data_IF_346927780226
#
_entry.id   IF_346927780226
#
_cell.length_a   1.000
_cell.length_b   1.000
_cell.length_c   1.000
_cell.angle_alpha   90.00
_cell.angle_beta   90.00
_cell.angle_gamma   90.00
#
_symmetry.space_group_name_H-M   'P 1'
#
loop_
_entity.id
_entity.type
_entity.pdbx_description
1 polymer ?
#
# COMPACT_ATOMS: atom_id res chain seq x y z
N UNK A 1 3.40 -10.36 14.85
CA UNK A 1 3.70 -10.25 13.11
C UNK A 1 3.55 -8.45 12.77
N UNK A 2 4.46 -8.05 11.36
CA UNK A 2 5.11 -7.19 11.25
C UNK A 2 4.20 -5.96 11.03
N UNK A 3 3.13 -6.58 10.15
CA UNK A 3 1.83 -5.70 9.95
C UNK A 3 1.17 -5.42 10.65
N UNK A 4 1.02 -5.92 12.41
CA UNK A 4 0.46 -5.34 13.16
C UNK A 4 0.74 -3.77 13.72
N UNK A 5 0.02 -2.81 13.53
CA UNK A 5 -0.26 -1.44 13.82
C UNK A 5 0.64 -1.37 15.58
N UNK A 6 0.26 -2.54 16.21
CA UNK A 6 0.84 -2.21 17.86
C UNK A 6 2.29 -2.60 18.27
N UNK A 7 3.21 -3.22 16.93
CA UNK A 7 4.67 -3.10 17.16
C UNK A 7 5.13 -2.23 16.94
N UNK A 8 5.86 -1.83 18.15
CA UNK A 8 7.25 -0.90 17.75
C UNK A 8 7.21 -0.20 16.29
N UNK A 9 8.14 -1.31 15.71
CA UNK A 9 8.50 -0.90 13.95
C UNK A 9 7.54 0.00 13.22
N UNK A 10 5.88 -0.27 13.44
CA UNK A 10 4.58 -0.41 13.06
C UNK A 10 3.77 0.72 13.44
N UNK A 11 4.27 1.48 15.00
CA UNK A 11 2.98 1.82 15.54
C UNK A 11 3.41 3.69 15.43
N UNK A 12 2.93 3.63 13.96
CA UNK A 12 2.10 4.78 13.48
C UNK A 12 1.14 5.31 14.04
N UNK A 13 1.12 6.72 14.33
CA UNK A 13 0.25 7.52 15.76
C UNK A 13 -0.25 8.02 13.84
N UNK A 14 -1.81 8.05 14.21
CA UNK A 14 -2.43 9.58 13.58
C UNK A 14 -2.05 11.18 14.07
N UNK A 15 -2.33 11.61 13.16
CA UNK A 15 -0.89 13.01 13.21
C UNK A 15 -1.97 13.80 14.24
N UNK A 16 -3.37 13.59 14.75
CA UNK A 16 -3.84 14.91 15.58
C UNK A 16 -4.35 13.64 16.97
N UNK A 17 -4.30 12.21 16.95
CA UNK A 17 -5.26 11.37 17.68
C UNK A 17 -4.65 10.48 18.47
N UNK A 18 -4.70 10.11 19.24
CA UNK A 18 -3.77 9.03 20.15
C UNK A 18 -4.49 7.85 20.07
N UNK A 19 -4.38 7.66 18.87
CA UNK A 19 -4.88 6.02 18.48
C UNK A 19 -3.41 5.82 16.95
N UNK A 20 -3.46 4.36 16.63
CA UNK A 20 -2.66 4.06 15.49
C UNK A 20 -3.07 4.43 14.34
N UNK A 21 -2.62 4.62 12.76
CA UNK A 21 -3.49 5.01 11.81
C UNK A 21 -4.56 2.98 11.90
N UNK A 22 -5.59 3.77 11.14
CA UNK A 22 -6.48 2.99 11.01
C UNK A 22 -5.96 2.07 9.83
N UNK A 23 -6.75 0.55 9.35
CA UNK A 23 -6.22 0.00 7.91
C UNK A 23 -6.73 1.14 6.79
N UNK A 24 -7.85 1.65 7.01
CA UNK A 24 -8.03 2.62 5.54
C UNK A 24 -6.89 3.41 5.77
N UNK A 25 -5.97 4.35 6.57
CA UNK A 25 -5.03 5.51 6.94
C UNK A 25 -4.21 4.73 5.95
N UNK A 26 -3.98 3.23 6.33
CA UNK A 26 -2.59 2.78 6.08
C UNK A 26 -2.81 1.91 4.64
N UNK A 27 -4.07 2.12 4.25
CA UNK A 27 -3.95 1.32 2.79
C UNK A 27 -4.11 2.92 1.88
N UNK A 28 -4.54 3.83 2.37
CA UNK A 28 -4.22 5.10 1.45
C UNK A 28 -2.69 5.59 1.44
N UNK A 29 -1.92 5.21 2.17
CA UNK A 29 -0.03 5.53 2.16
C UNK A 29 -0.03 4.19 1.43
N UNK A 30 -0.37 3.08 1.19
CA UNK A 30 -0.19 2.12 0.25
C UNK A 30 -0.63 2.11 -1.37
N UNK A 31 -1.37 3.29 -1.54
CA UNK A 31 -2.32 4.36 -2.59
C UNK A 31 -3.04 3.21 -3.02
N UNK A 32 -3.62 2.54 -2.61
CA UNK A 32 -4.60 2.16 -2.90
C UNK A 32 -6.20 2.78 -2.72
N UNK A 33 -6.92 2.60 -3.92
CA UNK A 33 -8.14 3.38 -4.18
C UNK A 33 -8.89 3.05 -2.63
N UNK A 34 -9.97 4.45 -2.86
CA UNK A 34 -10.54 4.81 -1.28
C UNK A 34 -11.92 3.50 -1.58
N UNK A 35 -12.36 2.88 -2.44
CA UNK A 35 -13.25 2.04 -2.50
C UNK A 35 -12.65 0.57 -2.65
N UNK A 36 -11.85 0.28 -2.39
CA UNK A 36 -10.86 -0.82 -2.47
C UNK A 36 -11.47 -1.52 -0.88
N UNK A 37 -11.83 -2.79 -0.76
CA UNK A 37 -12.78 -3.26 0.15
C UNK A 37 -11.72 -4.69 0.29
N UNK A 38 -11.06 -4.56 1.97
CA UNK A 38 -10.50 -5.46 2.64
C UNK A 38 -11.44 -6.34 3.04
N UNK A 39 -10.54 -7.92 2.87
CA UNK A 39 -12.02 -8.82 4.13
C UNK A 39 -11.07 -10.03 4.73
N UNK A 40 -11.78 -9.98 5.77
CA UNK A 40 -11.66 -10.82 7.19
C UNK A 40 -11.14 -10.46 8.45
N UNK A 41 -10.71 -10.59 9.22
CA UNK A 41 -10.36 -9.94 10.77
C UNK A 41 -9.41 -8.45 10.45
N UNK A 42 -9.59 -7.54 11.24
CA UNK A 42 -8.98 -6.72 11.62
C UNK A 42 -7.29 -6.52 11.27
N UNK A 43 -6.89 -7.84 12.29
CA UNK A 43 -5.30 -8.14 12.01
C UNK A 43 -4.95 -8.86 10.22
N UNK A 44 -6.24 -9.40 10.14
CA UNK A 44 -5.72 -10.08 8.39
C UNK A 44 -5.97 -8.65 7.50
N UNK A 45 -6.76 -7.51 7.41
CA UNK A 45 -6.65 -6.55 6.68
C UNK A 45 -4.99 -5.86 6.94
N UNK A 46 -5.11 -5.03 7.99
CA UNK A 46 -3.56 -4.21 8.19
C UNK A 46 -2.42 -6.02 7.88
N UNK A 47 -2.48 -7.17 7.87
CA UNK A 47 -1.64 -8.02 6.65
C UNK A 47 -1.47 -7.40 5.50
N UNK A 48 -2.96 -7.56 4.82
CA UNK A 48 -2.95 -7.44 3.68
C UNK A 48 -2.37 -6.05 3.31
N UNK A 49 -2.79 -5.15 3.56
CA UNK A 49 -2.37 -3.97 3.47
C UNK A 49 -0.68 -3.97 3.50
N UNK A 50 0.13 -4.32 4.53
CA UNK A 50 1.49 -4.13 5.41
C UNK A 50 2.28 -5.42 4.02
N UNK A 51 1.71 -6.08 3.58
CA UNK A 51 1.87 -7.07 2.69
C UNK A 51 2.54 -6.52 1.49
N UNK A 52 1.30 -5.49 1.10
CA UNK A 52 1.12 -5.11 -0.69
C UNK A 52 2.10 -4.40 -0.73
N UNK A 53 2.84 -4.28 -2.29
CA UNK A 53 3.35 -3.46 -2.72
C UNK A 53 2.68 -2.03 -2.78
N UNK A 54 2.98 -0.80 -2.77
CA UNK A 54 2.22 0.43 -3.41
C UNK A 54 1.77 0.04 -4.78
N UNK A 55 -0.18 0.42 -4.98
CA UNK A 55 -0.47 0.63 -6.37
C UNK A 55 0.16 1.48 -7.23
N UNK A 56 0.04 2.45 -7.19
CA UNK A 56 0.63 3.11 -8.07
C UNK A 56 1.83 2.70 -8.62
N UNK A 57 3.57 2.02 -7.30
CA UNK A 57 3.88 1.87 -8.10
C UNK A 57 4.19 0.45 -9.07
N UNK A 58 3.35 -0.11 -9.03
CA UNK A 58 3.22 -1.52 -9.56
C UNK A 58 2.48 -0.69 -11.01
N UNK A 59 1.50 0.20 -10.84
CA UNK A 59 1.07 0.72 -12.11
C UNK A 59 2.38 0.67 -12.99
N UNK A 60 2.94 1.74 -12.62
CA UNK A 60 4.16 2.67 -13.04
C UNK A 60 5.23 1.33 -13.93
N UNK A 61 5.56 0.06 -13.14
CA UNK A 61 6.26 -1.18 -13.16
C UNK A 61 5.49 -1.28 -14.66
N UNK A 62 3.98 -1.97 -14.84
CA UNK A 62 3.45 -2.49 -15.56
C UNK A 62 3.12 -1.49 -16.98
N UNK A 63 3.72 -0.02 -17.09
CA UNK A 63 3.18 0.63 -17.78
C UNK A 63 4.58 0.08 -18.35
N UNK A 64 5.63 0.24 -17.76
CA UNK A 64 7.06 0.50 -18.31
C UNK A 64 7.16 -1.06 -18.74
N UNK A 65 6.63 -2.83 -18.76
CA UNK A 65 7.18 -3.22 -19.30
C UNK A 65 6.24 -3.57 -20.47
N UNK A 66 5.20 -2.63 -20.50
CA UNK A 66 4.08 -2.81 -21.28
C UNK A 66 4.89 -2.15 -22.74
N UNK A 67 5.29 -1.43 -22.23
CA UNK A 67 6.12 -0.37 -23.26
C UNK A 67 7.29 -1.12 -23.91
N UNK A 68 8.09 -1.70 -22.84
CA UNK A 68 9.63 -2.30 -23.10
C UNK A 68 8.92 -3.83 -24.11
N UNK A 69 7.73 -4.21 -23.77
CA UNK A 69 7.51 -5.62 -24.99
C UNK A 69 6.84 -5.40 -26.16
N UNK A 70 6.49 -3.75 -26.26
CA UNK A 70 5.66 -3.32 -27.50
C UNK A 70 7.14 -2.52 -27.91
N UNK A 71 8.50 -2.26 -27.54
CA UNK A 71 9.90 -1.96 -28.43
C UNK A 71 9.76 -0.61 -28.23
N UNK A 72 8.89 0.06 -27.67
CA UNK A 72 8.42 1.71 -27.40
C UNK A 72 10.05 2.12 -26.61
N UNK A 73 10.94 2.40 -26.35
CA UNK A 73 12.18 2.38 -25.24
C UNK A 73 11.23 3.77 -24.70
N UNK A 74 11.69 4.00 -23.10
CA UNK A 74 10.94 4.67 -22.29
C UNK A 74 12.41 5.83 -22.41
N UNK A 75 12.10 6.83 -22.91
CA UNK A 75 13.05 8.15 -22.97
C UNK A 75 13.34 8.22 -21.68
N UNK A 76 14.42 7.69 -21.49
CA UNK A 76 15.46 8.31 -19.80
C UNK A 76 15.28 9.46 -19.61
N UNK A 77 15.18 10.10 -18.90
CA UNK A 77 15.32 11.04 -18.25
C UNK A 77 17.12 11.77 -18.08
#
# INVERSE_FOLDING_TARGET
ITTSPQQKATDMCHPVELRPLTVRESAKIQTFPDDWIFHGSVSSKYKQVGNAVPVLLAKELGEYLINSMQGNQPKGK
#
